data_IF_176473499018
#
_entry.id   IF_176473499018
#
_cell.length_a   1.000
_cell.length_b   1.000
_cell.length_c   1.000
_cell.angle_alpha   90.00
_cell.angle_beta   90.00
_cell.angle_gamma   90.00
#
_symmetry.space_group_name_H-M   'P 1'
#
loop_
_entity.id
_entity.type
_entity.pdbx_description
1 polymer ?
#
# COMPACT_ATOMS: atom_id res chain seq x y z
N UNK A 1 20.32 -14.65 -20.35
CA UNK A 1 19.27 -13.53 -19.73
C UNK A 1 18.35 -13.63 -19.14
N UNK A 2 18.27 -14.56 -17.64
CA UNK A 2 16.96 -15.34 -16.89
C UNK A 2 15.69 -14.39 -17.40
N UNK A 3 15.02 -14.75 -17.83
CA UNK A 3 13.58 -14.07 -17.85
C UNK A 3 12.83 -13.56 -16.36
N UNK A 4 12.81 -12.49 -15.90
CA UNK A 4 12.50 -12.10 -14.64
C UNK A 4 10.97 -12.83 -14.79
N UNK A 5 10.61 -14.00 -13.48
CA UNK A 5 9.17 -14.17 -12.94
C UNK A 5 8.26 -13.30 -12.46
N UNK A 6 7.15 -12.59 -12.68
CA UNK A 6 6.09 -11.58 -12.75
C UNK A 6 5.23 -12.49 -11.99
N UNK A 7 5.11 -12.30 -10.50
CA UNK A 7 4.20 -12.29 -9.48
C UNK A 7 2.85 -11.48 -9.21
N UNK A 8 2.07 -11.65 -8.73
CA UNK A 8 0.86 -10.96 -8.86
C UNK A 8 1.09 -10.17 -7.44
N UNK A 9 0.82 -10.80 -6.34
CA UNK A 9 1.19 -10.23 -5.11
C UNK A 9 1.95 -10.15 -3.86
N UNK A 10 2.29 -9.40 -3.55
CA UNK A 10 3.47 -9.20 -2.69
C UNK A 10 3.29 -8.59 -1.10
N UNK A 11 2.56 -9.62 -0.28
CA UNK A 11 1.91 -9.39 1.44
C UNK A 11 3.20 -8.98 2.15
N UNK A 12 3.49 -8.06 2.70
CA UNK A 12 4.44 -7.63 4.01
C UNK A 12 3.47 -6.54 5.25
N UNK A 13 4.01 -6.66 6.34
CA UNK A 13 3.98 -5.87 7.35
C UNK A 13 4.76 -4.66 7.50
N UNK A 14 4.69 -3.61 7.98
CA UNK A 14 6.00 -2.80 8.32
C UNK A 14 6.20 -2.68 10.16
N UNK A 15 7.35 -3.06 10.41
CA UNK A 15 7.70 -3.02 11.82
C UNK A 15 9.16 -1.77 11.67
N UNK A 16 8.97 -1.54 12.88
CA UNK A 16 10.44 -0.89 13.47
C UNK A 16 11.80 -1.40 12.69
N UNK A 17 11.80 -2.38 12.70
CA UNK A 17 12.95 -2.75 11.97
C UNK A 17 13.02 -2.84 10.44
N UNK A 18 11.51 -2.92 9.61
CA UNK A 18 11.47 -3.28 8.21
C UNK A 18 12.48 -1.88 7.76
N UNK A 19 13.19 -2.27 7.12
CA UNK A 19 13.92 -1.27 5.99
C UNK A 19 13.26 -1.14 4.37
N UNK A 20 12.77 0.23 4.63
CA UNK A 20 11.64 0.50 3.32
C UNK A 20 12.69 -0.09 2.48
N UNK A 21 14.14 -0.15 1.46
CA UNK A 21 14.76 -0.90 0.84
C UNK A 21 14.70 -1.95 0.28
N UNK A 22 15.27 -2.68 1.33
CA UNK A 22 14.85 -4.04 1.33
C UNK A 22 13.86 -4.83 0.87
N UNK A 23 12.24 -4.06 1.16
CA UNK A 23 11.06 -4.34 0.70
C UNK A 23 10.87 -3.65 -0.42
N UNK A 24 11.01 -2.62 -0.89
CA UNK A 24 11.04 -2.55 -2.01
C UNK A 24 12.01 -2.86 -2.99
N UNK A 25 13.23 -3.31 -2.72
CA UNK A 25 14.09 -4.19 -3.69
C UNK A 25 12.95 -5.37 -4.14
N UNK A 26 12.47 -5.82 -2.95
CA UNK A 26 11.78 -7.00 -2.97
C UNK A 26 10.85 -6.95 -3.78
N UNK A 27 10.19 -6.22 -3.70
CA UNK A 27 8.77 -5.56 -4.97
C UNK A 27 9.37 -5.54 -6.37
N UNK A 28 10.37 -4.53 -7.01
CA UNK A 28 10.62 -4.65 -7.75
C UNK A 28 11.59 -5.55 -8.50
N UNK A 29 11.84 -6.88 -7.54
CA UNK A 29 12.79 -7.89 -8.25
C UNK A 29 14.27 -6.74 -8.32
N UNK A 30 14.44 -6.42 -7.70
CA UNK A 30 16.25 -5.92 -7.56
C UNK A 30 16.85 -6.85 -7.01
N UNK A 31 17.56 -7.36 -7.84
CA UNK A 31 18.89 -8.57 -7.73
C UNK A 31 18.06 -9.51 -7.72
N UNK A 32 17.27 -9.93 -7.84
CA UNK A 32 16.23 -11.27 -8.02
C UNK A 32 15.34 -11.69 -8.98
N UNK A 33 15.60 -12.86 -9.35
CA UNK A 33 14.36 -13.23 -10.67
C UNK A 33 12.67 -13.38 -10.46
N UNK A 34 12.67 -12.76 -9.58
CA UNK A 34 10.84 -12.24 -9.29
C UNK A 34 10.98 -10.67 -9.27
N UNK A 35 9.69 -10.42 -9.37
CA UNK A 35 8.96 -9.00 -9.00
C UNK A 35 7.74 -8.80 -9.39
N UNK A 36 7.29 -8.12 -8.51
CA UNK A 36 5.79 -7.82 -8.30
C UNK A 36 4.89 -7.20 -8.68
N UNK A 37 3.65 -7.40 -8.94
CA UNK A 37 2.84 -6.46 -9.63
C UNK A 37 1.80 -5.36 -8.67
N UNK A 38 1.49 -5.82 -7.43
CA UNK A 38 0.92 -5.05 -6.72
C UNK A 38 2.01 -5.64 -4.24
N UNK A 39 1.89 -4.67 -4.13
CA UNK A 39 2.37 -5.06 -2.73
C UNK A 39 1.16 -4.76 -1.44
N UNK A 40 0.76 -5.73 -0.81
CA UNK A 40 -0.05 -5.45 0.39
C UNK A 40 0.45 -5.03 1.09
N UNK A 41 0.78 -4.14 1.68
CA UNK A 41 1.06 -3.57 3.10
C UNK A 41 0.10 -4.09 4.29
N UNK A 42 0.24 -4.36 5.14
CA UNK A 42 -0.52 -4.76 6.22
C UNK A 42 -1.27 -4.36 7.39
N UNK A 43 -2.15 -4.02 7.81
CA UNK A 43 -2.31 -3.49 8.80
C UNK A 43 -1.98 -2.25 9.46
N UNK A 44 -1.52 -1.21 8.18
CA UNK A 44 -0.62 -0.11 7.96
C UNK A 44 -1.34 1.29 8.82
N UNK A 45 -2.85 1.28 9.15
CA UNK A 45 -3.89 2.60 9.43
C UNK A 45 -4.90 1.72 10.14
N UNK A 46 -5.12 2.00 11.41
CA UNK A 46 -6.22 1.81 12.42
C UNK A 46 -7.24 2.91 11.96
N UNK A 47 -8.30 2.65 11.35
CA UNK A 47 -9.35 4.02 11.55
C UNK A 47 -11.03 3.13 11.78
N UNK A 48 -11.23 4.33 12.46
CA UNK A 48 -12.48 4.34 13.11
C UNK A 48 -13.56 5.11 12.00
N UNK A 49 -14.76 4.31 11.62
CA UNK A 49 -16.15 4.23 11.18
C UNK A 49 -17.22 4.03 11.92
N UNK A 50 -17.67 4.85 11.78
CA UNK A 50 -18.87 4.75 13.23
C UNK A 50 -19.15 4.52 14.26
N UNK A 51 -17.56 4.34 14.43
CA UNK A 51 -17.96 3.52 16.19
C UNK A 51 -16.79 2.61 16.84
N UNK A 52 -17.08 1.88 15.03
CA UNK A 52 -15.64 0.34 14.82
C UNK A 52 -14.32 0.93 14.53
N UNK A 53 -13.39 0.46 15.38
CA UNK A 53 -11.82 0.58 15.16
C UNK A 53 -11.49 -0.64 13.95
N UNK A 54 -11.32 -0.03 12.60
CA UNK A 54 -10.82 -1.43 11.35
C UNK A 54 -9.21 -0.98 11.31
N UNK A 55 -8.40 -2.14 11.27
CA UNK A 55 -7.00 -2.21 10.54
C UNK A 55 -7.27 -2.13 8.91
N UNK A 56 -6.60 -1.64 8.45
CA UNK A 56 -6.68 -1.35 6.82
C UNK A 56 -5.36 -1.81 6.52
N UNK A 57 -5.26 -2.77 5.54
CA UNK A 57 -4.69 -3.40 4.63
C UNK A 57 -4.36 -2.31 3.35
N UNK A 58 -2.99 -1.86 2.69
CA UNK A 58 -3.23 -0.79 2.04
C UNK A 58 -2.60 -1.29 0.46
N UNK A 59 -3.12 -1.35 -0.79
CA UNK A 59 -2.41 -1.63 -2.14
C UNK A 59 -1.78 -0.83 -2.45
N UNK A 60 -0.48 -1.40 -2.51
CA UNK A 60 0.78 -0.31 -2.98
C UNK A 60 1.04 -1.15 -4.94
N UNK A 61 0.84 0.09 -5.71
CA UNK A 61 1.18 0.03 -6.94
C UNK A 61 2.32 0.78 -7.44
N UNK A 62 3.24 0.64 -8.59
CA UNK A 62 4.06 1.39 -9.62
C UNK A 62 3.20 2.60 -10.41
N UNK A 63 3.14 3.58 -9.74
CA UNK A 63 3.06 4.83 -10.66
C UNK A 63 2.62 4.69 -11.96
N UNK A 64 1.49 4.14 -12.31
CA UNK A 64 1.44 4.59 -14.39
C UNK A 64 1.15 5.82 -14.35
N UNK A 65 0.62 6.88 -13.95
CA UNK A 65 -0.31 8.30 -14.41
C UNK A 65 0.36 8.97 -12.72
N UNK A 66 0.33 10.39 -13.20
CA UNK A 66 0.49 11.73 -11.82
C UNK A 66 -0.82 11.89 -11.54
N UNK A 67 -2.14 11.59 -11.86
CA UNK A 67 -3.21 12.10 -11.25
C UNK A 67 -2.79 11.17 -9.80
N UNK A 68 -2.70 12.06 -8.45
CA UNK A 68 -2.80 11.46 -7.22
C UNK A 68 -3.16 12.89 -6.34
N UNK A 69 -3.23 12.35 -5.14
CA UNK A 69 -3.59 12.97 -4.17
C UNK A 69 -2.58 12.93 -2.70
N UNK A 70 -2.37 14.02 -2.27
CA UNK A 70 -1.66 13.76 -0.93
C UNK A 70 -0.37 13.36 -1.40
N UNK A 71 0.94 13.15 -0.09
CA UNK A 71 2.19 12.72 0.25
C UNK A 71 2.12 11.76 1.39
N UNK A 72 2.40 10.82 1.37
CA UNK A 72 3.50 10.40 2.40
C UNK A 72 4.44 9.41 2.15
N UNK A 73 5.44 9.30 2.61
CA UNK A 73 6.57 8.80 3.08
C UNK A 73 6.63 7.56 3.84
N UNK A 74 7.49 6.25 3.04
CA UNK A 74 7.44 5.33 4.26
C UNK A 74 8.05 5.58 5.78
N UNK A 75 8.64 6.49 5.79
CA UNK A 75 9.56 7.01 7.18
C UNK A 75 8.36 7.78 7.47
N UNK A 76 7.70 8.66 7.09
CA UNK A 76 6.58 8.93 8.11
C UNK A 76 5.48 8.29 8.01
N UNK A 77 5.13 6.88 7.63
CA UNK A 77 3.97 6.26 7.73
C UNK A 77 4.43 5.25 8.89
N UNK A 78 6.10 4.74 9.45
CA UNK A 78 6.56 4.12 9.97
C UNK A 78 6.43 5.26 11.53
N UNK A 79 6.29 6.63 11.49
CA UNK A 79 6.40 7.03 12.48
C UNK A 79 4.98 7.66 13.15
N UNK A 80 4.19 6.69 12.52
CA UNK A 80 2.59 7.15 12.60
C UNK A 80 2.08 8.83 12.11
N UNK A 81 2.80 9.38 11.16
CA UNK A 81 2.58 10.44 10.81
C UNK A 81 1.43 10.37 9.56
N UNK A 82 0.59 9.61 9.98
CA UNK A 82 -0.73 9.49 9.18
C UNK A 82 -1.96 10.59 8.93
N UNK A 83 -1.76 11.34 9.32
CA UNK A 83 -3.13 12.37 9.73
C UNK A 83 -3.86 12.70 8.16
N UNK A 84 -2.89 13.09 7.09
CA UNK A 84 -3.65 12.85 5.96
C UNK A 84 -4.60 12.13 4.91
N UNK A 85 -3.28 11.20 5.20
CA UNK A 85 -3.62 9.26 4.66
C UNK A 85 -4.82 9.36 5.27
N UNK A 86 -5.06 8.99 6.86
CA UNK A 86 -6.31 9.16 7.65
C UNK A 86 -7.37 9.69 7.25
N UNK A 87 -7.26 11.29 6.79
CA UNK A 87 -8.18 12.04 6.46
C UNK A 87 -8.77 11.22 4.53
N UNK A 88 -8.03 11.63 4.01
CA UNK A 88 -7.94 10.37 2.90
C UNK A 88 -8.86 9.76 2.54
N UNK A 89 -8.49 8.22 3.64
CA UNK A 89 -8.86 7.11 3.25
C UNK A 89 -10.70 7.41 4.53
N UNK A 90 -11.08 8.34 5.10
CA UNK A 90 -12.04 8.34 5.56
C UNK A 90 -13.43 8.69 4.19
N UNK A 91 -12.48 9.82 3.47
CA UNK A 91 -13.69 10.55 2.30
C UNK A 91 -14.08 8.87 1.33
N UNK A 92 -12.79 8.22 1.15
CA UNK A 92 -12.99 7.50 0.29
C UNK A 92 -13.54 5.94 0.61
N UNK A 93 -13.94 5.31 2.17
CA UNK A 93 -14.08 4.07 2.66
C UNK A 93 -15.36 4.84 3.81
N UNK A 94 -16.53 4.19 3.34
CA UNK A 94 -17.74 4.06 4.42
C UNK A 94 -17.74 2.77 4.56
N UNK A 95 -18.46 2.21 5.60
CA UNK A 95 -19.50 1.17 6.69
C UNK A 95 -20.16 0.58 5.14
N UNK A 96 -20.43 0.76 4.46
CA UNK A 96 -20.99 -0.38 3.31
C UNK A 96 -19.83 -1.01 2.74
N UNK A 97 -18.86 0.12 2.29
CA UNK A 97 -17.64 -0.62 1.39
C UNK A 97 -16.97 -1.57 2.44
N UNK A 98 -16.48 -1.17 4.20
CA UNK A 98 -16.07 -1.78 4.49
C UNK A 98 -16.67 -3.20 4.90
N UNK A 99 -18.50 -3.51 4.74
CA UNK A 99 -18.96 -4.86 5.24
C UNK A 99 -18.69 -5.49 3.86
N UNK A 100 -18.67 -4.74 2.65
CA UNK A 100 -18.87 -5.20 0.98
C UNK A 100 -17.17 -5.83 0.90
N UNK A 101 -16.17 -5.75 1.45
CA UNK A 101 -14.94 -5.96 1.49
C UNK A 101 -14.21 -6.80 2.37
N UNK A 102 -14.85 -6.57 3.73
CA UNK A 102 -14.39 -7.32 5.03
C UNK A 102 -14.27 -8.88 4.53
N UNK A 103 -13.34 -9.72 5.00
CA UNK A 103 -12.78 -10.80 4.67
C UNK A 103 -13.01 -11.55 3.29
N UNK A 104 -12.84 -10.61 2.09
CA UNK A 104 -12.96 -11.00 0.79
C UNK A 104 -11.66 -10.77 0.52
N UNK A 105 -11.39 -11.82 -0.39
CA UNK A 105 -9.66 -11.55 -1.20
C UNK A 105 -10.46 -10.97 -2.05
N UNK A 106 -10.41 -9.43 -2.24
CA UNK A 106 -10.94 -8.49 -3.37
C UNK A 106 -10.26 -7.11 -2.48
N UNK A 107 -9.75 -6.15 -3.41
CA UNK A 107 -9.54 -4.77 -3.31
C UNK A 107 -10.63 -3.81 -3.56
N UNK A 108 -10.64 -2.79 -2.45
CA UNK A 108 -11.59 -1.70 -2.64
C UNK A 108 -10.47 -0.77 -3.31
N UNK A 109 -10.66 -0.07 -4.84
CA UNK A 109 -10.27 0.71 -5.28
C UNK A 109 -10.62 1.97 -5.11
N UNK A 110 -9.78 3.05 -5.05
CA UNK A 110 -10.01 4.28 -5.20
C UNK A 110 -10.11 4.90 -6.59
N UNK A 111 -10.49 6.10 -6.26
CA UNK A 111 -11.23 6.71 -7.58
C UNK A 111 -10.32 7.13 -7.91
N UNK A 112 -9.59 8.30 -6.79
CA UNK A 112 -7.68 8.50 -7.05
C UNK A 112 -6.51 8.34 -6.22
N UNK A 113 -6.01 7.95 -6.71
CA UNK A 113 -4.80 7.14 -5.83
C UNK A 113 -3.80 8.42 -5.11
N UNK A 114 -3.42 7.61 -3.73
CA UNK A 114 -2.93 8.48 -2.97
C UNK A 114 -1.00 8.53 -3.04
N UNK A 115 -0.51 9.38 -3.37
CA UNK A 115 1.03 9.29 -3.45
C UNK A 115 1.82 8.57 -2.07
N UNK A 116 2.34 7.62 -2.57
CA UNK A 116 2.92 6.54 -1.24
C UNK A 116 4.75 6.84 -2.23
N UNK A 117 5.53 7.37 -0.98
CA UNK A 117 7.09 8.03 -1.71
C UNK A 117 7.80 6.37 -1.42
N UNK A 118 8.85 5.86 -1.34
CA UNK A 118 9.34 4.84 -1.07
C UNK A 118 10.47 4.93 -1.82
N UNK A 119 11.79 4.36 -1.36
CA UNK A 119 13.12 4.34 -1.93
C UNK A 119 13.58 2.38 -2.29
N UNK A 120 13.89 2.23 -3.49
CA UNK A 120 14.68 1.05 -3.64
C UNK A 120 15.96 1.23 -4.04
N UNK A 121 17.26 0.47 -4.22
CA UNK A 121 18.30 0.59 -4.47
C UNK A 121 18.63 1.18 -5.73
N UNK A 122 17.89 1.33 -7.02
CA UNK A 122 18.41 1.75 -8.26
C UNK A 122 17.51 3.41 -8.36
N UNK A 123 17.03 3.67 -7.05
CA UNK A 123 16.48 5.05 -7.08
C UNK A 123 15.25 5.45 -8.13
N UNK A 124 14.09 5.58 -8.04
CA UNK A 124 13.32 6.88 -8.33
C UNK A 124 12.02 5.92 -9.41
N UNK A 125 11.23 5.16 -8.57
CA UNK A 125 9.94 4.60 -8.62
C UNK A 125 9.12 5.52 -7.52
N UNK A 126 8.32 6.32 -8.44
CA UNK A 126 6.81 6.65 -7.55
C UNK A 126 5.86 5.70 -7.44
N UNK A 127 5.38 5.59 -6.11
CA UNK A 127 4.68 4.41 -5.88
C UNK A 127 3.03 4.99 -5.74
N UNK A 128 2.17 4.29 -5.69
CA UNK A 128 0.68 5.17 -4.84
C UNK A 128 -0.03 3.75 -4.14
N UNK A 129 -0.45 4.30 -3.36
CA UNK A 129 -1.96 3.57 -2.60
C UNK A 129 -3.16 3.60 -3.82
N UNK A 130 -3.38 2.52 -4.24
CA UNK A 130 -4.58 2.21 -5.48
C UNK A 130 -5.85 1.70 -4.10
N UNK A 131 -5.87 1.25 -3.71
CA UNK A 131 -7.07 0.31 -2.46
C UNK A 131 -6.78 -0.07 -1.19
N UNK A 132 -7.43 -0.65 -0.69
CA UNK A 132 -7.39 -1.34 0.32
C UNK A 132 -8.10 -2.75 0.22
N UNK A 133 -6.81 -3.67 0.93
CA UNK A 133 -7.22 -4.80 0.95
C UNK A 133 -7.79 -5.91 2.48
N UNK A 134 -8.81 -6.44 2.56
CA UNK A 134 -9.24 -6.91 3.65
C UNK A 134 -9.34 -8.34 3.26
N UNK A 135 -8.42 -9.09 3.09
CA UNK A 135 -8.41 -10.68 2.61
C UNK A 135 -8.31 -10.80 4.55
N UNK A 136 -8.53 -12.22 4.50
CA UNK A 136 -8.65 -13.33 5.68
C UNK A 136 -7.66 -13.73 5.89
#
# INVERSE_FOLDING_TARGET
>A
MSEKRIRKLLEAGIYDDTRTVDLMDRFEGFGKDTAYVQLVLRNIVCINIEGDYEYLSLVVERSKDYRYVGNITFTELKQGQTRDLYSFLRKQFSKEVLEQYKNKAEEYRFDTSYLFRAQNSSNRSGYYWRGIYQGA
#
